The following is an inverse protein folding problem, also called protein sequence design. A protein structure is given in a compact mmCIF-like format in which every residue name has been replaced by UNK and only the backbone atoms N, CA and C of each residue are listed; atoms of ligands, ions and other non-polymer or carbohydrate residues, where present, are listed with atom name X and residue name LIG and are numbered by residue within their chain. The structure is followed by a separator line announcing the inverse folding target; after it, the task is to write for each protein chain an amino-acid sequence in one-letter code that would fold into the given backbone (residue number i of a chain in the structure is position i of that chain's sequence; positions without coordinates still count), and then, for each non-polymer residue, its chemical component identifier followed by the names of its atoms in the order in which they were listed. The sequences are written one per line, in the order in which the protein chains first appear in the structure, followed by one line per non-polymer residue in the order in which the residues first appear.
data_IF_301904784874
#
_entry.id   IF_301904784874
#
_cell.length_a   1.000
_cell.length_b   1.000
_cell.length_c   1.000
_cell.angle_alpha   90.00
_cell.angle_beta   90.00
_cell.angle_gamma   90.00
#
_symmetry.space_group_name_H-M   'P 1'
#
loop_
_entity.id
_entity.type
_entity.pdbx_description
1 polymer ?
#
# COMPACT_ATOMS: atom_id res chain seq x y z
N UNK A 1 -18.32 19.78 13.27
CA UNK A 1 -17.54 19.54 14.22
C UNK A 1 -16.38 18.83 14.32
N UNK A 2 -16.01 18.33 12.90
CA UNK A 2 -14.51 17.74 12.23
C UNK A 2 -13.50 18.78 12.72
N UNK A 3 -13.33 20.16 12.73
CA UNK A 3 -12.34 20.86 13.74
C UNK A 3 -12.55 20.74 15.46
N UNK A 4 -13.53 20.13 16.06
CA UNK A 4 -13.67 20.12 17.07
C UNK A 4 -12.67 18.79 17.55
N UNK A 5 -12.60 17.98 16.61
CA UNK A 5 -12.61 16.26 16.89
C UNK A 5 -11.06 16.56 16.55
N UNK A 6 -10.28 17.20 15.41
CA UNK A 6 -9.22 17.35 15.36
C UNK A 6 -8.45 18.02 16.33
N UNK A 7 -9.06 18.86 17.37
CA UNK A 7 -8.38 19.90 18.37
C UNK A 7 -7.74 18.29 19.52
N UNK A 8 -9.28 17.75 19.63
CA UNK A 8 -9.16 16.71 20.72
C UNK A 8 -7.60 15.52 20.29
N UNK A 9 -7.81 15.25 18.98
CA UNK A 9 -6.54 14.31 18.28
C UNK A 9 -5.23 14.96 18.59
N UNK A 10 -5.05 16.46 18.37
CA UNK A 10 -3.70 16.84 18.01
C UNK A 10 -2.59 15.69 19.12
N UNK A 11 -3.16 15.91 20.98
CA UNK A 11 -2.00 14.86 21.58
C UNK A 11 -1.76 13.81 21.01
N UNK A 12 -2.59 12.82 21.11
CA UNK A 12 -2.33 12.25 19.89
C UNK A 12 -1.58 11.60 19.06
N UNK A 13 -1.70 12.63 18.13
CA UNK A 13 -0.85 12.99 16.86
C UNK A 13 0.09 13.20 16.82
N UNK A 14 0.65 14.23 17.97
CA UNK A 14 2.06 14.66 18.07
C UNK A 14 2.82 13.46 19.51
N UNK A 15 2.02 12.36 20.15
CA UNK A 15 2.80 11.58 20.77
C UNK A 15 3.35 10.46 19.61
N UNK A 16 2.23 9.91 18.46
CA UNK A 16 2.71 8.94 17.54
C UNK A 16 3.90 9.57 16.54
N UNK A 17 3.87 10.90 16.19
CA UNK A 17 5.26 11.40 15.67
C UNK A 17 6.49 11.38 16.50
N UNK A 18 6.22 11.96 17.67
CA UNK A 18 7.21 11.56 18.60
C UNK A 18 7.89 9.98 18.67
N UNK A 19 6.91 9.02 18.82
CA UNK A 19 7.22 7.46 19.05
C UNK A 19 7.89 7.52 17.64
N UNK A 20 7.90 7.80 16.93
CA UNK A 20 8.09 7.28 15.37
C UNK A 20 9.26 8.03 15.46
N UNK A 21 9.32 9.17 15.64
CA UNK A 21 10.68 9.56 15.37
C UNK A 21 12.14 9.52 16.35
N UNK A 22 11.35 8.67 17.37
CA UNK A 22 12.36 8.35 18.19
C UNK A 22 13.26 6.97 17.86
N UNK A 23 11.95 6.02 17.10
CA UNK A 23 12.15 4.40 16.92
C UNK A 23 12.35 4.44 15.37
N UNK A 24 12.36 5.08 14.42
CA UNK A 24 13.01 5.29 13.36
C UNK A 24 13.98 5.33 12.90
N UNK A 25 15.39 5.98 13.42
CA UNK A 25 16.25 5.57 13.53
C UNK A 25 17.34 4.02 13.99
N UNK A 26 16.73 3.32 14.97
CA UNK A 26 16.03 2.37 15.34
C UNK A 26 16.17 1.05 14.29
N UNK A 27 15.73 1.37 13.89
CA UNK A 27 15.11 0.32 12.82
C UNK A 27 15.79 -0.16 11.91
N UNK A 28 16.70 -1.62 12.16
CA UNK A 28 17.86 -2.20 11.28
C UNK A 28 17.26 -2.61 9.91
N UNK A 29 15.99 -3.31 9.77
CA UNK A 29 15.42 -3.58 8.84
C UNK A 29 14.14 -3.28 8.46
N UNK A 30 13.07 -3.22 7.23
CA UNK A 30 12.07 -2.97 7.00
C UNK A 30 11.12 -4.40 7.52
N UNK A 31 9.82 -4.21 7.61
CA UNK A 31 9.07 -5.26 8.29
C UNK A 31 7.61 -5.54 7.22
N UNK A 32 8.11 -6.14 6.28
CA UNK A 32 7.86 -7.02 5.57
C UNK A 32 6.84 -7.94 5.69
N UNK A 33 6.26 -8.46 6.49
CA UNK A 33 4.91 -9.20 6.87
C UNK A 33 3.68 -8.41 6.16
N UNK A 34 2.49 -9.75 5.52
CA UNK A 34 1.56 -8.78 4.83
C UNK A 34 0.18 -8.57 6.05
N UNK A 35 1.19 -8.13 7.46
CA UNK A 35 -0.04 -8.45 8.23
C UNK A 35 -0.02 -6.64 9.10
N UNK A 36 0.13 -6.18 10.31
CA UNK A 36 -0.03 -5.04 10.91
C UNK A 36 0.98 -4.50 11.38
N UNK A 37 2.09 -5.06 11.55
CA UNK A 37 3.40 -4.69 11.67
C UNK A 37 4.47 -4.45 10.67
N UNK A 38 3.48 -4.40 9.61
CA UNK A 38 4.25 -3.84 8.04
C UNK A 38 4.92 -2.55 7.72
N UNK A 39 5.68 -2.21 7.49
CA UNK A 39 6.66 -0.93 7.91
C UNK A 39 5.88 0.05 6.38
N UNK A 40 5.87 -0.74 5.37
CA UNK A 40 5.45 0.12 4.00
C UNK A 40 4.56 0.86 3.72
N UNK A 41 3.43 -0.32 4.21
CA UNK A 41 2.31 0.73 4.31
C UNK A 41 1.87 1.77 5.75
N UNK A 42 2.54 1.38 6.31
CA UNK A 42 2.40 2.44 7.49
C UNK A 42 3.04 3.30 7.49
N UNK A 43 4.34 3.34 6.51
CA UNK A 43 5.23 4.81 6.48
C UNK A 43 4.03 5.24 5.28
N UNK A 44 3.63 4.87 4.03
CA UNK A 44 2.52 5.45 3.24
C UNK A 44 1.96 6.43 3.66
N UNK A 45 0.96 5.58 4.82
CA UNK A 45 -0.19 6.28 5.44
C UNK A 45 0.78 7.60 6.06
N UNK A 46 1.80 7.35 6.78
CA UNK A 46 2.23 8.45 7.65
C UNK A 46 3.55 9.23 6.55
N UNK A 47 3.50 9.31 5.37
CA UNK A 47 4.07 10.36 4.55
C UNK A 47 2.67 11.08 3.89
N UNK A 48 1.75 10.34 4.08
CA UNK A 48 0.28 10.98 3.27
C UNK A 48 0.08 12.08 4.57
N UNK A 49 0.00 11.58 5.57
CA UNK A 49 -0.32 12.90 6.61
C UNK A 49 0.43 13.58 6.55
N UNK A 50 1.83 13.24 6.93
CA UNK A 50 2.89 14.28 7.03
C UNK A 50 3.07 15.71 6.23
N UNK A 51 2.51 15.34 4.72
CA UNK A 51 1.77 16.14 3.88
C UNK A 51 0.80 17.26 3.92
N UNK A 52 0.10 16.57 4.20
CA UNK A 52 -1.52 17.09 4.36
C UNK A 52 -1.01 17.86 5.88
N UNK A 53 -0.37 17.38 6.42
CA UNK A 53 -0.10 18.53 7.90
C UNK A 53 0.49 19.18 8.15
N UNK A 54 1.39 19.44 7.04
CA UNK A 54 2.90 20.28 6.55
C UNK A 54 4.00 20.33 7.82
N UNK A 55 3.93 18.81 7.77
CA UNK A 55 5.25 18.41 8.71
C UNK A 55 6.64 17.95 8.03
N UNK A 56 7.30 19.01 7.78
CA UNK A 56 8.46 19.03 7.14
C UNK A 56 9.49 18.36 7.23
N UNK A 57 9.70 18.37 8.92
CA UNK A 57 10.62 17.85 9.36
C UNK A 57 10.38 16.12 9.65
N UNK A 58 8.91 15.62 10.31
CA UNK A 58 8.45 14.43 10.18
C UNK A 58 8.64 13.72 8.79
N UNK A 59 8.58 14.59 7.83
CA UNK A 59 8.36 14.08 6.40
C UNK A 59 9.41 13.82 6.05
N UNK A 60 10.22 14.63 6.01
CA UNK A 60 11.94 14.42 6.06
C UNK A 60 12.52 13.67 6.12
N UNK A 61 12.48 13.06 7.59
CA UNK A 61 13.02 11.98 8.35
C UNK A 61 12.25 10.75 7.96
N UNK A 62 11.47 10.24 7.70
CA UNK A 62 10.46 9.41 6.88
C UNK A 62 11.17 8.95 5.76
N UNK A 63 11.29 10.38 4.83
CA UNK A 63 11.78 10.16 2.91
C UNK A 63 12.53 9.44 3.71
N UNK A 64 13.72 10.16 4.27
CA UNK A 64 15.59 9.43 3.97
C UNK A 64 15.25 8.31 4.49
N UNK A 65 14.56 7.97 5.72
CA UNK A 65 14.85 5.98 5.93
C UNK A 65 13.98 5.02 5.68
N UNK A 66 12.97 5.37 4.74
CA UNK A 66 12.20 4.90 3.55
C UNK A 66 13.50 4.63 2.44
N UNK A 67 13.87 5.71 2.35
CA UNK A 67 15.22 5.29 0.63
C UNK A 67 16.23 4.39 1.12
N UNK A 68 16.90 4.44 2.58
CA UNK A 68 17.84 3.86 3.42
C UNK A 68 17.54 1.84 3.19
N UNK A 69 16.31 2.03 3.80
CA UNK A 69 15.36 0.68 4.00
C UNK A 69 15.24 -0.03 2.24
N UNK A 70 14.88 0.58 1.44
CA UNK A 70 13.89 0.07 0.51
C UNK A 70 14.58 0.21 -1.10
N UNK A 71 14.98 1.55 -1.05
CA UNK A 71 16.10 1.83 -2.39
C UNK A 71 16.82 1.11 -3.39
N UNK A 72 17.01 0.45 -2.42
CA UNK A 72 18.45 -1.12 -3.25
C UNK A 72 17.30 -2.55 -3.08
N UNK A 73 16.14 -2.80 -3.12
CA UNK A 73 15.54 -3.69 -3.31
C UNK A 73 15.48 -3.98 -4.83
N UNK A 74 15.51 -5.37 -5.19
CA UNK A 74 15.42 -5.87 -5.96
C UNK A 74 14.82 -7.34 -6.26
N UNK A 75 14.08 -7.67 -7.42
CA UNK A 75 13.70 -8.98 -7.42
C UNK A 75 12.30 -9.52 -6.76
N UNK A 76 11.42 -8.69 -6.76
CA UNK A 76 10.78 -9.14 -5.11
C UNK A 76 10.01 -10.23 -4.97
N UNK A 77 10.26 -10.69 -4.07
CA UNK A 77 9.71 -12.67 -4.41
C UNK A 77 8.09 -12.99 -4.51
N UNK A 78 7.41 -12.22 -5.17
CA UNK A 78 6.04 -12.46 -5.26
C UNK A 78 5.73 -14.33 -5.12
N UNK A 79 6.54 -15.01 -5.49
CA UNK A 79 6.47 -16.26 -5.49
C UNK A 79 6.05 -16.55 -3.98
N UNK A 80 6.50 -16.25 -3.06
CA UNK A 80 6.30 -16.03 -1.84
C UNK A 80 4.73 -15.59 -0.88
N UNK A 81 4.30 -14.58 -1.56
CA UNK A 81 2.97 -14.08 -1.69
C UNK A 81 1.68 -14.61 -2.47
N UNK A 82 0.60 -15.23 -1.39
CA UNK A 82 0.07 -14.39 0.25
C UNK A 82 0.80 -15.83 0.86
N UNK A 83 1.00 -15.64 1.92
CA UNK A 83 0.69 -15.95 3.29
C UNK A 83 -0.35 -16.36 3.54
N UNK A 84 -1.11 -17.14 4.34
CA UNK A 84 -2.45 -17.08 4.77
C UNK A 84 -3.42 -16.51 5.37
N UNK A 85 -2.57 -15.19 6.08
CA UNK A 85 -3.13 -14.45 6.96
C UNK A 85 -3.10 -12.95 5.92
N UNK A 86 -2.67 -13.38 5.30
CA UNK A 86 -2.32 -11.27 4.69
C UNK A 86 -3.40 -11.20 4.36
N UNK A 87 -3.47 -9.88 4.65
CA UNK A 87 -4.63 -8.86 4.25
C UNK A 87 -3.66 -7.38 3.26
N UNK A 88 -2.05 -7.38 3.54
CA UNK A 88 -1.78 -6.18 2.66
C UNK A 88 -0.24 -7.56 1.62
N UNK A 89 0.68 -7.20 1.07
CA UNK A 89 1.04 -7.48 -0.16
C UNK A 89 2.28 -6.64 0.48
N UNK A 90 3.41 -7.60 0.91
CA UNK A 90 4.70 -6.89 0.96
C UNK A 90 5.12 -6.51 -0.41
N UNK A 91 5.16 -7.12 -1.57
CA UNK A 91 5.57 -6.28 -2.81
C UNK A 91 4.95 -5.30 -2.63
N UNK A 92 3.76 -5.29 -3.24
CA UNK A 92 2.79 -4.02 -3.68
C UNK A 92 3.25 -2.67 -2.87
N UNK A 93 3.03 -3.40 -1.33
CA UNK A 93 3.07 -2.34 -0.39
C UNK A 93 4.19 -1.57 -0.50
N UNK A 94 5.48 -1.97 -0.60
CA UNK A 94 6.33 -1.62 -1.17
C UNK A 94 6.71 -0.60 -2.52
N UNK A 95 6.35 -1.34 -3.15
CA UNK A 95 5.76 -0.59 -4.41
C UNK A 95 5.39 0.51 -4.28
N UNK A 96 3.73 0.72 -3.51
CA UNK A 96 3.07 1.62 -3.40
C UNK A 96 3.89 3.13 -2.54
N UNK A 97 4.74 2.41 -1.54
CA UNK A 97 5.45 3.49 -0.76
C UNK A 97 6.86 4.27 -1.69
N UNK A 98 6.78 3.17 -2.57
CA UNK A 98 8.30 4.09 -3.35
C UNK A 98 7.81 5.29 -4.26
N UNK A 99 6.54 4.56 -4.73
CA UNK A 99 6.08 5.85 -5.61
C UNK A 99 6.10 7.51 -5.05
N UNK A 100 5.66 7.23 -3.26
CA UNK A 100 5.79 8.37 -2.50
C UNK A 100 7.03 9.20 -2.55
N UNK A 101 8.36 8.52 -2.38
CA UNK A 101 9.33 8.77 -2.23
C UNK A 101 10.21 9.09 -3.49
N UNK A 102 10.36 8.35 -4.52
CA UNK A 102 10.64 8.71 -5.81
C UNK A 102 9.99 9.87 -6.66
N UNK A 103 10.81 10.42 -7.73
CA UNK A 103 10.26 11.18 -8.75
C UNK A 103 9.40 9.85 -9.64
N UNK A 104 8.66 10.25 -10.66
CA UNK A 104 8.18 9.78 -11.88
C UNK A 104 9.14 8.75 -12.60
N UNK A 105 10.16 9.61 -12.87
CA UNK A 105 11.51 9.02 -13.49
C UNK A 105 12.28 8.13 -12.55
N UNK A 106 12.53 8.23 -11.30
CA UNK A 106 13.44 7.52 -10.56
C UNK A 106 12.35 6.28 -10.26
N UNK A 107 11.23 6.19 -10.15
CA UNK A 107 10.36 5.11 -9.60
C UNK A 107 10.15 3.91 -11.26
N UNK A 108 10.29 5.11 -11.93
CA UNK A 108 9.89 3.89 -13.07
C UNK A 108 11.04 2.99 -13.65
N UNK A 109 12.24 3.65 -12.79
CA UNK A 109 13.38 3.18 -13.49
C UNK A 109 13.55 1.96 -12.44
N UNK A 110 13.66 2.16 -11.12
CA UNK A 110 13.40 1.59 -9.81
C UNK A 110 12.32 0.10 -9.98
N UNK A 111 11.53 0.62 -10.23
CA UNK A 111 10.13 -0.62 -10.62
C UNK A 111 10.27 -1.62 -11.52
N UNK A 112 11.56 -1.60 -12.56
CA UNK A 112 11.92 -2.36 -13.29
C UNK A 112 13.09 -3.46 -12.89
N UNK A 113 13.61 -2.76 -11.96
CA UNK A 113 14.68 -3.34 -11.14
C UNK A 113 13.71 -4.71 -10.35
N UNK A 114 12.96 -3.65 -9.69
CA UNK A 114 12.26 -4.27 -8.78
C UNK A 114 10.97 -5.50 -8.83
N UNK A 115 10.68 -5.31 -9.95
CA UNK A 115 9.87 -6.26 -10.68
C UNK A 115 10.10 -6.93 -11.81
N UNK A 116 11.31 -7.60 -12.51
CA UNK A 116 11.91 -7.40 -13.37
C UNK A 116 10.87 -8.59 -14.58
N UNK A 117 10.19 -9.04 -14.47
CA UNK A 117 9.05 -9.39 -15.19
C UNK A 117 7.23 -9.06 -15.57
N UNK A 118 7.96 -8.15 -14.88
CA UNK A 118 6.31 -6.75 -15.27
C UNK A 118 6.42 -6.06 -16.64
N UNK A 119 6.52 -6.63 -17.56
CA UNK A 119 6.86 -6.31 -18.86
C UNK A 119 5.10 -5.83 -19.52
N UNK A 120 5.14 -5.33 -20.60
CA UNK A 120 4.19 -5.37 -21.46
C UNK A 120 2.64 -6.35 -21.77
N UNK A 121 3.96 -7.76 -22.02
CA UNK A 121 3.33 -9.00 -22.19
C UNK A 121 2.48 -10.13 -20.18
N UNK A 122 2.90 -8.97 -19.75
CA UNK A 122 2.64 -9.72 -17.73
C UNK A 122 1.27 -10.06 -18.70
N UNK A 123 0.97 -11.28 -18.44
CA UNK A 123 -0.79 -12.23 -18.23
C UNK A 123 -1.30 -11.87 -16.85
N UNK A 124 -2.64 -12.49 -16.98
CA UNK A 124 -3.46 -12.19 -15.83
C UNK A 124 -2.47 -13.13 -14.63
N UNK A 125 -2.08 -14.26 -14.71
CA UNK A 125 -0.95 -14.76 -13.95
C UNK A 125 -0.06 -14.46 -12.89
N UNK A 126 0.50 -13.11 -13.50
CA UNK A 126 1.33 -12.68 -12.73
C UNK A 126 1.18 -11.98 -11.09
N UNK A 127 -0.21 -11.50 -11.14
CA UNK A 127 -0.44 -11.94 -9.71
C UNK A 127 -2.38 -12.02 -9.51
N UNK A 128 -2.49 -13.00 -9.68
CA UNK A 128 -3.70 -13.59 -9.64
C UNK A 128 -4.67 -12.88 -7.99
N UNK A 129 -6.02 -13.09 -7.70
CA UNK A 129 -6.88 -12.50 -6.96
C UNK A 129 -6.26 -14.34 -5.91
N UNK A 130 -6.40 -13.35 -4.42
CA UNK A 130 -6.02 -14.38 -3.40
C UNK A 130 -7.67 -14.95 -3.10
N UNK A 131 -7.95 -16.42 -2.81
CA UNK A 131 -9.22 -17.28 -2.37
C UNK A 131 -9.13 -17.35 -0.57
N UNK A 132 -10.64 -16.76 -0.41
CA UNK A 132 -10.26 -17.41 0.95
C UNK A 132 -11.44 -19.05 1.35
N UNK A 133 -10.39 -19.68 1.80
CA UNK A 133 -11.33 -20.84 2.03
C UNK A 133 -12.32 -21.37 3.14
N UNK A 134 -12.27 -20.27 4.34
CA UNK A 134 -13.24 -19.69 5.17
C UNK A 134 -12.70 -19.04 5.67
N UNK A 135 -14.51 -18.28 5.46
CA UNK A 135 -14.65 -16.42 5.92
C UNK A 135 -15.19 -16.71 7.43
N UNK A 136 -15.10 -17.51 8.53
CA UNK A 136 -15.42 -17.65 9.41
C UNK A 136 -14.23 -18.00 10.53
N UNK A 137 -13.35 -18.34 9.99
CA UNK A 137 -11.90 -17.97 10.66
C UNK A 137 -11.34 -16.70 10.47
N UNK A 138 -10.84 -15.88 11.69
CA UNK A 138 -10.64 -14.65 11.66
C UNK A 138 -9.29 -13.98 10.66
N UNK A 139 -8.78 -15.17 10.97
CA UNK A 139 -7.33 -14.73 9.74
C UNK A 139 -6.86 -14.97 8.67
N UNK A 140 -7.73 -16.43 8.56
CA UNK A 140 -8.27 -16.19 6.56
C UNK A 140 -9.34 -15.72 5.83
N UNK A 141 -10.02 -14.57 6.38
CA UNK A 141 -11.03 -14.01 6.03
C UNK A 141 -10.12 -12.35 5.92
N UNK A 142 -8.74 -12.49 6.30
CA UNK A 142 -7.69 -11.50 5.64
C UNK A 142 -7.86 -11.20 4.34
N UNK A 143 -7.66 -12.67 3.53
CA UNK A 143 -7.11 -12.65 1.99
C UNK A 143 -8.71 -11.81 1.05
N UNK A 144 -9.56 -11.69 1.56
CA UNK A 144 -10.71 -10.67 1.29
C UNK A 144 -10.38 -9.11 1.41
N UNK A 145 -9.16 -8.77 2.14
CA UNK A 145 -8.68 -7.45 2.75
C UNK A 145 -7.63 -7.61 1.71
N UNK A 146 -6.78 -8.44 1.23
CA UNK A 146 -5.70 -8.50 0.43
C UNK A 146 -5.35 -7.81 -0.74
N UNK A 147 -7.28 -8.82 -1.19
CA UNK A 147 -7.30 -8.33 -2.58
C UNK A 147 -7.76 -6.79 -2.94
N UNK A 148 -8.86 -6.10 -1.98
CA UNK A 148 -8.82 -5.06 -1.71
C UNK A 148 -7.68 -4.16 -1.70
N UNK A 149 -6.83 -4.73 -0.75
CA UNK A 149 -5.48 -3.71 -0.62
C UNK A 149 -4.58 -3.80 -1.86
N UNK A 150 -4.65 -4.96 -2.55
CA UNK A 150 -3.85 -5.12 -3.77
C UNK A 150 -3.97 -4.21 -5.06
N UNK A 151 -5.34 -4.16 -5.04
CA UNK A 151 -6.32 -3.34 -5.90
C UNK A 151 -6.10 -1.71 -5.96
N UNK A 152 -5.89 -1.20 -4.62
CA UNK A 152 -5.03 -0.04 -3.85
C UNK A 152 -4.32 0.33 -4.15
N UNK A 153 -3.13 -0.29 -4.14
CA UNK A 153 -1.84 -0.31 -4.16
C UNK A 153 -1.18 -0.28 -5.72
N UNK A 154 -2.11 -1.48 -6.58
CA UNK A 154 -1.72 -1.42 -8.03
C UNK A 154 -2.53 0.00 -8.39
N UNK A 155 -3.62 0.06 -8.11
CA UNK A 155 -3.84 1.59 -8.86
C UNK A 155 -2.79 2.88 -8.29
N UNK A 156 -2.29 2.58 -7.36
CA UNK A 156 -1.05 4.07 -7.06
C UNK A 156 0.50 3.79 -8.16
N UNK A 157 0.57 2.46 -7.88
CA UNK A 157 1.55 2.05 -8.65
C UNK A 157 1.62 2.65 -9.96
N UNK A 158 0.56 2.24 -10.57
CA UNK A 158 0.17 2.46 -12.08
C UNK A 158 0.27 4.39 -11.95
N UNK A 159 -0.13 5.33 -11.08
CA UNK A 159 -0.09 6.17 -11.21
C UNK A 159 1.08 7.06 -10.37
N UNK A 160 2.07 6.26 -10.27
CA UNK A 160 3.40 6.92 -9.75
C UNK A 160 4.50 6.81 -11.11
N UNK A 161 3.30 5.16 -12.30
CA UNK A 161 4.69 5.61 -13.44
C UNK A 161 4.39 6.43 -15.08
N UNK A 162 5.02 7.08 -15.55
CA UNK A 162 4.69 8.19 -16.37
C UNK A 162 3.72 7.59 -17.63
N UNK A 163 2.35 8.15 -18.41
CA UNK A 163 1.67 7.62 -19.12
C UNK A 163 1.79 6.96 -20.25
N UNK A 164 2.91 6.95 -20.74
CA UNK A 164 2.95 6.35 -21.97
C UNK A 164 4.02 4.85 -21.42
N UNK A 165 3.70 4.73 -19.79
CA UNK A 165 4.66 3.41 -19.57
C UNK A 165 3.82 1.99 -19.84
N UNK A 166 4.08 1.12 -20.44
CA UNK A 166 3.91 0.18 -21.29
C UNK A 166 2.94 -1.18 -20.26
N UNK A 167 3.80 -0.81 -18.75
CA UNK A 167 3.36 -1.81 -17.62
C UNK A 167 2.26 -1.14 -17.07
N UNK A 168 1.33 -0.66 -17.48
CA UNK A 168 0.22 0.36 -17.14
C UNK A 168 -0.70 -0.85 -17.49
N UNK A 169 -0.94 -1.08 -18.63
CA UNK A 169 -1.72 -2.11 -19.08
C UNK A 169 -2.39 -3.44 -18.28
N UNK A 170 -0.90 -4.64 -17.92
CA UNK A 170 -1.27 -5.23 -17.23
C UNK A 170 -1.10 -4.83 -15.35
N UNK A 171 -0.84 -3.94 -15.08
CA UNK A 171 -0.95 -3.38 -13.81
C UNK A 171 -2.75 -2.91 -13.92
N UNK A 172 -3.18 -2.98 -14.91
CA UNK A 172 -4.95 -2.02 -14.80
C UNK A 172 -5.48 -3.70 -14.74
N UNK A 173 -5.33 -4.61 -15.69
CA UNK A 173 -5.52 -5.73 -15.48
C UNK A 173 -5.56 -6.36 -14.19
N UNK A 174 -4.87 -6.79 -13.69
CA UNK A 174 -4.18 -7.19 -12.18
C UNK A 174 -4.91 -6.42 -11.46
N UNK A 175 -5.57 -4.85 -11.40
CA UNK A 175 -5.73 -3.98 -10.51
C UNK A 175 -7.46 -4.06 -10.65
N UNK A 176 -8.19 -4.54 -11.56
CA UNK A 176 -9.45 -4.62 -11.50
C UNK A 176 -10.07 -6.57 -11.27
N UNK A 177 -9.37 -6.76 -11.77
CA UNK A 177 -9.31 -8.46 -10.86
C UNK A 177 -9.63 -8.65 -9.78
N UNK A 178 -8.49 -7.73 -9.02
CA UNK A 178 -8.26 -7.92 -7.54
C UNK A 178 -9.37 -6.64 -6.54
N UNK A 179 -9.41 -5.47 -7.58
CA UNK A 179 -11.03 -4.92 -6.87
C UNK A 179 -12.20 -5.54 -6.85
N UNK A 180 -12.38 -6.62 -7.69
CA UNK A 180 -13.83 -7.50 -8.40
C UNK A 180 -13.79 -8.27 -7.01
N UNK A 181 -13.07 -8.78 -6.98
CA UNK A 181 -12.94 -9.52 -5.83
C UNK A 181 -12.99 -9.54 -4.31
N UNK A 182 -12.44 -8.19 -4.39
CA UNK A 182 -12.55 -7.95 -3.33
C UNK A 182 -13.60 -6.92 -2.58
N UNK A 183 -14.14 -6.31 -3.47
CA UNK A 183 -15.84 -5.58 -3.69
C UNK A 183 -16.17 -6.64 -3.55
N UNK A 184 -16.45 -7.93 -3.70
CA UNK A 184 -17.86 -8.95 -3.83
C UNK A 184 -17.65 -9.28 -2.49
N UNK A 185 -16.16 -9.65 -1.87
CA UNK A 185 -16.18 -9.85 -0.49
C UNK A 185 -16.86 -9.14 0.67
N UNK A 186 -16.61 -7.58 0.07
CA UNK A 186 -17.44 -6.41 0.98
C UNK A 186 -19.03 -6.29 1.05
N UNK A 187 -19.55 -6.67 -0.09
CA UNK A 187 -20.78 -5.96 -0.52
C UNK A 187 -21.50 -6.98 -0.95
N UNK A 188 -20.94 -8.27 -1.08
CA UNK A 188 -22.17 -9.42 -1.75
C UNK A 188 -21.67 -10.58 -0.91
N UNK A 189 -21.05 -10.81 -0.04
CA UNK A 189 -20.42 -12.04 0.48
C UNK A 189 -20.26 -11.97 2.03
N UNK A 190 -20.71 -10.94 2.82
CA UNK A 190 -20.60 -10.42 4.35
C UNK A 190 -20.60 -10.95 5.36
N UNK A 191 -19.38 -11.74 5.92
CA UNK A 191 -19.10 -11.96 7.18
C UNK A 191 -18.86 -11.23 7.84
N UNK A 192 -19.02 -11.25 9.14
CA UNK A 192 -18.87 -10.27 10.35
C UNK A 192 -16.85 -10.11 10.69
N UNK A 193 -16.11 -11.36 10.46
CA UNK A 193 -14.84 -11.47 10.51
C UNK A 193 -14.08 -10.46 9.72
N UNK A 194 -14.49 -10.10 8.20
CA UNK A 194 -14.25 -9.25 7.26
C UNK A 194 -14.77 -8.35 7.07
N UNK A 195 -16.40 -7.78 7.52
CA UNK A 195 -17.04 -6.75 7.30
C UNK A 195 -16.72 -5.91 7.93
N UNK A 196 -16.20 -5.57 9.39
CA UNK A 196 -15.66 -5.00 10.10
C UNK A 196 -14.57 -4.37 10.36
N UNK A 197 -13.60 -4.58 9.04
CA UNK A 197 -12.54 -3.70 9.00
C UNK A 197 -12.08 -3.79 7.37
N UNK A 198 -12.99 -4.95 6.43
CA UNK A 198 -12.33 -4.76 5.03
C UNK A 198 -13.43 -3.01 4.22
N UNK A 199 -14.49 -2.74 5.20
CA UNK A 199 -15.07 -1.25 4.44
C UNK A 199 -13.65 -0.03 4.90
N UNK A 200 -12.86 -0.26 5.50
CA UNK A 200 -11.58 0.89 5.70
C UNK A 200 -10.75 0.52 4.51
N UNK A 201 -10.87 -0.45 3.82
CA UNK A 201 -9.59 -0.67 2.81
C UNK A 201 -10.60 -0.47 1.52
N UNK A 202 -11.90 -0.56 1.37
CA UNK A 202 -12.75 -0.11 0.17
C UNK A 202 -12.99 1.17 0.10
N UNK A 203 -12.75 1.70 1.42
CA UNK A 203 -12.34 3.61 1.76
C UNK A 203 -11.47 3.71 0.92
N UNK A 204 -10.26 3.39 0.61
CA UNK A 204 -9.44 3.77 0.55
C UNK A 204 -9.09 3.69 -0.75
N UNK A 205 -9.57 2.37 -1.76
CA UNK A 205 -9.79 2.06 -2.99
C UNK A 205 -10.81 2.73 -3.80
N UNK A 206 -11.88 3.01 -3.27
CA UNK A 206 -12.95 3.88 -3.96
C UNK A 206 -12.92 5.61 -4.00
N UNK A 207 -11.99 6.43 -3.25
CA UNK A 207 -11.44 7.44 -2.59
C UNK A 207 -10.30 7.93 -3.30
N UNK A 208 -9.44 6.76 -3.66
CA UNK A 208 -8.16 6.80 -4.51
C UNK A 208 -7.43 7.42 -3.54
N UNK A 209 -7.21 7.05 -2.13
CA UNK A 209 -6.44 7.54 -0.62
C UNK A 209 -5.43 7.99 -1.60
N UNK A 210 -4.35 8.77 -1.36
CA UNK A 210 -3.04 8.75 -1.93
C UNK A 210 -2.53 9.24 -2.72
N UNK A 211 -3.84 9.18 -3.77
CA UNK A 211 -3.25 9.38 -5.12
C UNK A 211 -3.87 11.20 -5.55
N UNK A 212 -3.09 11.97 -4.81
CA UNK A 212 -2.92 13.76 -4.74
C UNK A 212 -3.28 14.02 -6.35
N UNK A 213 -4.72 14.74 -6.43
CA UNK A 213 -4.98 14.79 -8.13
C UNK A 213 -4.01 16.63 -7.74
N UNK A 214 -2.71 16.51 -8.50
CA UNK A 214 -1.59 17.28 -8.39
C UNK A 214 -0.39 17.57 -7.84
N UNK A 215 0.08 16.56 -7.62
CA UNK A 215 1.29 16.67 -7.39
C UNK A 215 2.12 15.86 -8.67
N UNK A 216 3.03 16.34 -9.99
CA UNK A 216 2.97 17.50 -10.01
C UNK A 216 3.18 18.15 -11.60
N UNK A 217 3.71 18.67 -12.70
CA UNK A 217 4.24 18.69 -14.07
C UNK A 217 5.38 17.60 -14.36
#
# INVERSE_FOLDING_TARGET
EAQRWLRFLLPLERQAVANISEWLPKLSFPIRTGEHSQTAFAFGLMLDWAEIAANEEFHSLLKARIRELYAGDVDCPLAYEPSGQDFLSPCLAEADLMRRVFTRTEFAEWLTLFFPTLSAETGSDWLAPAVVTDKTDGKLAHLDGLNTSRAWMLQGIMHGLPSGDERRAPLRVAAEAHRKAGLDAVLGDMHYMGSHWLGSFATYLETARGHSPGANP
#
